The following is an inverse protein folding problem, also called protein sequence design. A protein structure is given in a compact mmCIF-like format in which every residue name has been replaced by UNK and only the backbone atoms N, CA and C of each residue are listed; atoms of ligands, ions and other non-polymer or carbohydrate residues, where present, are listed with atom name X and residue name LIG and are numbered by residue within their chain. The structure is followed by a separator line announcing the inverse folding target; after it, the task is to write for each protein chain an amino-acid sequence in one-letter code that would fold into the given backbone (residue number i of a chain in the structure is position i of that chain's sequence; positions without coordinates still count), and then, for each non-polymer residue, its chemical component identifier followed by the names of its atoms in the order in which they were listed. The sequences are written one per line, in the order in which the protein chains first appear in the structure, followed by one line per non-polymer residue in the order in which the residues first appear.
data_IF_562418474447
#
_entry.id   IF_562418474447
#
_cell.length_a   1.000
_cell.length_b   1.000
_cell.length_c   1.000
_cell.angle_alpha   90.00
_cell.angle_beta   90.00
_cell.angle_gamma   90.00
#
_symmetry.space_group_name_H-M   'P 1'
#
loop_
_entity.id
_entity.type
_entity.pdbx_description
1 polymer ?
#
# COMPACT_ATOMS: atom_id res chain seq x y z
N UNK A 1 34.32 15.57 -15.20
CA UNK A 1 32.40 15.96 -14.94
C UNK A 1 32.53 17.01 -13.69
N UNK A 2 31.63 18.00 -13.94
CA UNK A 2 31.49 19.21 -12.61
C UNK A 2 30.74 18.63 -11.84
N UNK A 3 30.91 17.80 -10.29
CA UNK A 3 30.74 17.09 -10.12
C UNK A 3 30.07 18.17 -9.01
N UNK A 4 28.60 18.75 -8.99
CA UNK A 4 27.71 19.26 -8.53
C UNK A 4 26.83 20.48 -8.93
N UNK A 5 26.80 20.33 -10.12
CA UNK A 5 25.70 20.92 -10.68
C UNK A 5 24.76 19.93 -11.12
N UNK A 6 23.48 20.42 -11.78
CA UNK A 6 22.26 20.25 -12.12
C UNK A 6 21.90 19.25 -13.24
N UNK A 7 22.29 18.25 -13.60
CA UNK A 7 22.77 17.60 -14.89
C UNK A 7 21.41 17.55 -15.97
N UNK A 8 20.52 18.58 -15.53
CA UNK A 8 19.21 19.38 -16.89
C UNK A 8 19.13 20.22 -17.75
N UNK A 9 19.65 21.51 -16.32
CA UNK A 9 20.20 23.32 -16.75
C UNK A 9 21.90 22.84 -16.77
N UNK A 10 22.94 22.44 -15.80
CA UNK A 10 23.92 22.81 -15.51
C UNK A 10 24.61 24.64 -14.74
N UNK A 11 23.80 24.94 -14.00
CA UNK A 11 23.88 26.10 -13.53
C UNK A 11 23.17 26.46 -12.24
N UNK A 12 22.38 25.19 -11.68
CA UNK A 12 22.11 25.38 -10.14
C UNK A 12 22.67 23.87 -9.39
N UNK A 13 23.01 24.08 -8.02
CA UNK A 13 23.32 22.77 -7.39
C UNK A 13 21.86 21.63 -7.49
N UNK A 14 21.92 20.30 -7.37
CA UNK A 14 21.22 19.50 -7.41
C UNK A 14 20.83 19.42 -5.49
N UNK A 15 19.40 19.06 -6.19
CA UNK A 15 18.47 18.99 -4.59
C UNK A 15 19.34 17.62 -3.79
N UNK A 16 19.55 17.96 -2.21
CA UNK A 16 20.33 16.69 -2.10
C UNK A 16 19.62 14.95 -2.32
N UNK A 17 20.49 14.16 -2.83
CA UNK A 17 20.04 12.95 -2.95
C UNK A 17 18.83 12.80 -4.32
N UNK A 18 19.07 13.90 -5.10
CA UNK A 18 18.81 13.91 -6.50
C UNK A 18 20.02 14.41 -7.53
N UNK A 19 19.37 14.76 -8.73
CA UNK A 19 20.47 15.06 -10.26
C UNK A 19 20.15 16.29 -10.64
N UNK A 20 19.05 16.56 -10.21
CA UNK A 20 18.14 18.17 -10.82
C UNK A 20 17.90 19.05 -9.64
N UNK A 21 18.27 20.15 -9.98
CA UNK A 21 17.84 21.16 -9.06
C UNK A 21 16.03 21.79 -8.92
N UNK A 22 15.94 22.07 -8.26
CA UNK A 22 14.49 22.11 -7.98
C UNK A 22 13.70 23.09 -8.72
N UNK A 23 13.98 23.67 -9.35
CA UNK A 23 13.47 24.18 -10.45
C UNK A 23 13.02 23.19 -11.31
N UNK A 24 14.52 22.34 -11.80
CA UNK A 24 14.06 21.69 -13.04
C UNK A 24 13.47 20.18 -12.73
N UNK A 25 13.35 20.00 -11.75
CA UNK A 25 12.75 18.64 -10.77
C UNK A 25 11.19 19.06 -11.14
N UNK A 26 10.89 20.58 -10.43
CA UNK A 26 9.08 20.72 -10.44
C UNK A 26 8.66 20.93 -11.67
N UNK A 27 9.48 21.42 -12.84
CA UNK A 27 9.07 21.29 -14.15
C UNK A 27 8.61 19.98 -14.38
N UNK A 28 9.42 19.34 -14.41
CA UNK A 28 9.61 17.60 -14.51
C UNK A 28 8.23 16.83 -13.92
N UNK A 29 7.81 16.98 -12.68
CA UNK A 29 6.64 16.67 -11.92
C UNK A 29 5.63 17.25 -12.46
N UNK A 30 5.34 18.82 -12.93
CA UNK A 30 4.05 19.40 -13.35
C UNK A 30 3.81 18.86 -14.85
N UNK A 31 4.81 18.29 -15.89
CA UNK A 31 4.62 18.36 -16.92
C UNK A 31 4.07 16.73 -16.80
N UNK A 32 4.70 15.92 -15.58
CA UNK A 32 3.83 14.09 -15.39
C UNK A 32 2.99 14.29 -15.33
N UNK A 33 2.56 15.46 -14.13
CA UNK A 33 0.97 15.60 -13.56
C UNK A 33 0.02 16.03 -14.39
N UNK A 34 0.58 16.88 -15.61
CA UNK A 34 -0.23 17.70 -16.84
C UNK A 34 -0.66 16.04 -17.53
N UNK A 35 0.54 15.65 -17.84
CA UNK A 35 0.55 14.27 -18.48
C UNK A 35 -0.43 13.33 -18.10
N UNK A 36 -0.72 13.01 -17.11
CA UNK A 36 -1.74 11.93 -16.49
C UNK A 36 -3.42 12.53 -16.81
N UNK A 37 -3.95 11.41 -17.50
CA UNK A 37 -4.94 11.63 -17.87
C UNK A 37 -5.60 11.61 -16.48
N UNK A 38 -6.94 11.71 -16.00
CA UNK A 38 -7.84 11.81 -15.07
C UNK A 38 -8.31 10.61 -15.53
N UNK A 39 -7.90 9.55 -15.71
CA UNK A 39 -8.49 7.93 -16.17
C UNK A 39 -9.66 7.32 -15.28
N UNK A 40 -10.23 7.89 -14.59
CA UNK A 40 -11.49 7.27 -14.00
C UNK A 40 -12.72 8.78 -13.80
N UNK A 41 -13.18 8.49 -15.25
CA UNK A 41 -13.90 9.76 -15.74
C UNK A 41 -15.43 8.91 -14.71
N UNK A 42 -15.60 7.48 -14.27
CA UNK A 42 -17.29 7.45 -13.89
C UNK A 42 -16.47 7.28 -12.01
N UNK A 43 -15.53 7.52 -11.54
CA UNK A 43 -15.46 7.79 -10.35
C UNK A 43 -15.70 6.66 -9.32
N UNK A 44 -15.70 5.16 -10.49
CA UNK A 44 -16.06 3.65 -9.86
C UNK A 44 -15.00 3.32 -9.01
N UNK A 45 -15.03 2.37 -8.04
CA UNK A 45 -14.14 1.09 -7.35
C UNK A 45 -13.59 0.05 -8.38
N UNK A 46 -12.22 0.31 -8.89
CA UNK A 46 -11.43 -1.16 -9.23
C UNK A 46 -11.53 -2.07 -9.40
N UNK A 47 -12.28 -2.68 -8.03
CA UNK A 47 -12.59 -3.90 -7.70
C UNK A 47 -14.15 -4.33 -7.87
N UNK A 48 -14.90 -3.42 -7.60
CA UNK A 48 -16.58 -3.83 -7.39
C UNK A 48 -17.52 -2.88 -7.94
N UNK A 49 -16.42 -1.82 -8.89
CA UNK A 49 -17.61 -1.17 -9.59
C UNK A 49 -18.56 -0.06 -8.71
N UNK A 50 -18.47 0.00 -7.30
CA UNK A 50 -19.25 1.10 -6.49
C UNK A 50 -18.70 2.38 -6.85
N UNK A 51 -19.27 3.48 -6.68
CA UNK A 51 -18.99 4.69 -6.82
C UNK A 51 -17.96 5.17 -5.55
N UNK A 52 -17.01 6.19 -5.87
CA UNK A 52 -16.11 6.75 -5.14
C UNK A 52 -15.56 7.82 -5.16
N UNK A 53 -15.18 8.78 -4.34
CA UNK A 53 -14.73 9.76 -3.91
C UNK A 53 -13.35 10.25 -4.45
N UNK A 54 -13.42 10.22 -5.97
CA UNK A 54 -11.95 10.04 -6.84
C UNK A 54 -10.80 9.21 -6.37
N UNK A 55 -11.53 7.85 -5.43
CA UNK A 55 -10.59 7.37 -5.16
C UNK A 55 -10.61 5.47 -5.91
N UNK A 56 -9.18 5.26 -5.83
CA UNK A 56 -9.03 4.32 -6.79
C UNK A 56 -9.90 3.10 -5.95
N UNK A 57 -10.27 2.40 -4.95
CA UNK A 57 -11.49 1.48 -4.13
C UNK A 57 -12.28 2.09 -3.37
N UNK A 58 -13.51 2.15 -3.24
CA UNK A 58 -14.25 2.13 -1.72
C UNK A 58 -13.72 2.13 -0.52
N UNK A 59 -14.26 2.12 0.42
CA UNK A 59 -14.18 1.86 1.72
C UNK A 59 -13.95 0.56 1.85
N UNK A 60 -15.19 -0.16 1.19
CA UNK A 60 -14.83 -1.71 1.93
C UNK A 60 -14.22 -2.77 1.14
N UNK A 61 -14.00 -2.48 -0.36
CA UNK A 61 -12.96 -2.91 -1.06
C UNK A 61 -11.55 -2.50 -0.68
N UNK A 62 -11.23 -1.62 0.16
CA UNK A 62 -10.02 -0.93 0.88
C UNK A 62 -10.01 -1.84 2.22
N UNK A 63 -10.46 -2.20 2.97
CA UNK A 63 -10.69 -2.42 4.20
C UNK A 63 -11.11 -4.08 4.11
N UNK A 64 -11.59 -4.54 2.85
CA UNK A 64 -11.35 -6.00 2.57
C UNK A 64 -9.83 -6.82 2.12
N UNK A 65 -9.61 -7.57 2.85
CA UNK A 65 -8.08 -7.77 2.92
C UNK A 65 -8.22 -9.06 1.95
N UNK A 66 -8.90 -9.19 1.58
CA UNK A 66 -9.22 -10.58 0.23
C UNK A 66 -8.14 -10.76 -0.90
N UNK A 67 -7.08 -10.98 -0.78
CA UNK A 67 -6.62 -11.68 -1.79
C UNK A 67 -5.77 -11.28 -2.59
N UNK A 68 -4.82 -10.43 -3.33
CA UNK A 68 -4.50 -9.78 -4.44
C UNK A 68 -3.28 -10.79 -4.84
N UNK A 69 -4.01 -11.14 -6.28
CA UNK A 69 -3.16 -12.01 -7.00
C UNK A 69 -2.24 -10.77 -7.68
N UNK A 70 -1.00 -10.96 -7.42
CA UNK A 70 0.21 -10.06 -7.00
C UNK A 70 0.25 -9.02 -6.41
N UNK A 71 -0.33 -9.24 -5.36
CA UNK A 71 -0.31 -7.87 -4.03
C UNK A 71 0.80 -8.90 -3.48
N UNK A 72 1.63 -8.10 -2.71
CA UNK A 72 2.79 -9.11 -1.70
C UNK A 72 2.25 -9.54 -0.67
N UNK A 73 1.75 -10.61 -0.70
CA UNK A 73 1.28 -11.52 0.78
C UNK A 73 2.45 -11.13 1.89
N UNK A 74 1.74 -10.39 2.39
CA UNK A 74 2.11 -9.84 3.88
C UNK A 74 3.83 -8.94 4.07
N UNK A 75 3.32 -8.20 4.82
CA UNK A 75 4.64 -7.39 5.37
C UNK A 75 5.06 -8.57 6.38
N UNK A 76 6.34 -8.49 6.32
CA UNK A 76 7.04 -9.37 7.19
C UNK A 76 7.16 -9.02 8.47
N UNK A 77 6.78 -9.68 9.44
CA UNK A 77 6.69 -9.34 10.72
C UNK A 77 5.03 -8.83 11.45
N UNK A 78 4.16 -8.84 10.28
CA UNK A 78 2.70 -8.87 10.87
C UNK A 78 2.58 -10.13 10.90
N UNK A 79 1.05 -10.10 12.36
CA UNK A 79 0.66 -11.23 12.90
C UNK A 79 -0.64 -11.62 12.49
N UNK A 80 -0.76 -12.66 12.07
CA UNK A 80 -2.15 -12.76 11.78
C UNK A 80 -3.11 -14.12 12.55
N UNK A 81 -4.51 -14.40 12.39
CA UNK A 81 -5.05 -15.38 12.81
C UNK A 81 -5.72 -15.95 11.16
N UNK A 82 -5.17 -17.37 11.06
CA UNK A 82 -5.99 -18.04 10.05
C UNK A 82 -7.26 -19.22 10.96
N UNK A 83 -8.38 -18.94 10.10
CA UNK A 83 -9.88 -19.84 11.35
C UNK A 83 -9.66 -20.90 10.25
N UNK A 84 -9.39 -22.46 10.45
CA UNK A 84 -9.24 -22.99 9.97
C UNK A 84 -10.88 -24.07 9.31
N UNK A 85 -12.02 -23.77 10.27
CA UNK A 85 -12.84 -24.30 10.39
C UNK A 85 -13.58 -23.37 9.23
N UNK A 86 -13.68 -22.13 8.97
CA UNK A 86 -14.49 -21.00 8.53
C UNK A 86 -13.35 -20.92 6.80
N UNK A 87 -12.12 -20.87 7.18
CA UNK A 87 -11.01 -20.59 6.49
C UNK A 87 -10.95 -18.89 5.54
N UNK A 88 -11.37 -18.47 7.31
CA UNK A 88 -11.02 -16.86 7.57
C UNK A 88 -10.05 -16.68 8.01
N UNK A 89 -9.69 -15.25 7.46
CA UNK A 89 -8.23 -14.70 7.62
C UNK A 89 -8.33 -13.79 8.36
N UNK A 90 -7.81 -12.91 9.90
CA UNK A 90 -8.11 -11.93 10.75
C UNK A 90 -6.61 -11.32 11.10
N UNK A 91 -6.21 -10.17 10.84
CA UNK A 91 -5.36 -9.49 10.66
C UNK A 91 -5.20 -8.10 10.35
N UNK A 92 -4.01 -6.94 9.62
CA UNK A 92 -2.51 -7.44 10.47
C UNK A 92 -2.54 -7.20 11.99
N UNK A 93 -2.21 -7.73 13.09
CA UNK A 93 -2.00 -7.08 14.44
C UNK A 93 -0.32 -6.73 13.97
N UNK A 94 -0.35 -5.81 15.22
CA UNK A 94 1.04 -5.44 15.47
C UNK A 94 2.15 -6.38 16.41
N UNK A 95 1.33 -7.28 17.05
CA UNK A 95 2.48 -8.11 17.73
C UNK A 95 1.26 -9.51 17.96
N UNK A 96 1.76 -10.76 18.83
CA UNK A 96 1.30 -11.87 18.69
C UNK A 96 -0.20 -11.74 19.82
N UNK A 97 0.01 -11.24 21.35
CA UNK A 97 -0.70 -10.72 22.19
C UNK A 97 -1.85 -10.43 21.70
N UNK A 98 -1.59 -9.79 20.79
CA UNK A 98 -3.61 -8.33 20.16
C UNK A 98 -3.94 -9.53 19.11
N UNK A 99 -3.01 -10.74 18.58
CA UNK A 99 -3.70 -11.46 17.81
C UNK A 99 -4.77 -12.87 18.62
N UNK A 100 -4.12 -13.19 19.48
CA UNK A 100 -4.70 -14.01 20.72
C UNK A 100 -5.83 -13.23 20.96
N UNK A 101 -5.63 -11.90 21.96
CA UNK A 101 -6.87 -11.35 22.58
C UNK A 101 -7.96 -10.96 21.66
N UNK A 102 -8.14 -10.77 19.97
CA UNK A 102 -8.53 -10.86 19.15
C UNK A 102 -9.68 -12.16 18.97
N UNK A 103 -8.75 -13.39 19.47
CA UNK A 103 -9.05 -14.96 19.04
C UNK A 103 -10.23 -14.69 20.41
N UNK A 104 -9.38 -14.50 21.54
CA UNK A 104 -10.71 -14.46 22.80
C UNK A 104 -11.87 -13.91 22.83
N UNK A 105 -11.38 -12.76 22.34
CA UNK A 105 -13.11 -11.08 22.13
C UNK A 105 -13.92 -11.97 21.22
N UNK A 106 -13.46 -12.75 20.10
CA UNK A 106 -14.78 -12.96 19.10
C UNK A 106 -15.22 -14.80 19.11
N UNK A 107 -14.14 -15.17 20.45
CA UNK A 107 -14.79 -16.74 21.06
C UNK A 107 -14.25 -17.72 19.72
N UNK A 108 -13.39 -17.19 19.06
CA UNK A 108 -12.97 -18.10 17.64
C UNK A 108 -12.68 -19.73 17.90
N UNK A 109 -12.80 -21.03 17.40
CA UNK A 109 -12.47 -22.16 18.04
C UNK A 109 -10.87 -22.42 18.77
N UNK A 110 -10.60 -22.91 19.40
CA UNK A 110 -9.31 -23.15 19.52
C UNK A 110 -8.49 -23.53 18.09
N UNK A 111 -8.86 -24.06 17.21
CA UNK A 111 -8.44 -24.66 15.59
C UNK A 111 -7.51 -23.03 15.14
N UNK A 112 -7.93 -21.56 16.03
CA UNK A 112 -7.85 -20.67 15.21
C UNK A 112 -6.24 -20.73 15.41
N UNK A 113 -5.14 -20.30 14.19
CA UNK A 113 -3.82 -20.87 14.28
C UNK A 113 -3.33 -19.17 13.90
N UNK A 114 -2.19 -18.42 15.22
CA UNK A 114 -1.64 -17.33 14.52
C UNK A 114 -0.24 -17.95 14.67
N UNK A 115 -0.49 -17.33 13.66
CA UNK A 115 0.92 -17.17 12.25
C UNK A 115 1.80 -15.90 11.85
N UNK A 116 3.18 -15.58 12.15
CA UNK A 116 3.98 -14.44 11.94
C UNK A 116 4.36 -15.01 10.54
N UNK A 117 3.95 -14.04 9.37
CA UNK A 117 4.23 -13.93 8.25
C UNK A 117 6.05 -13.68 7.78
N UNK A 118 6.70 -15.50 7.55
CA UNK A 118 7.99 -15.46 7.57
C UNK A 118 8.40 -15.05 6.13
N UNK A 119 9.37 -14.25 6.31
CA UNK A 119 10.15 -14.21 4.83
C UNK A 119 10.69 -15.56 4.53
N UNK A 120 10.07 -16.20 3.41
CA UNK A 120 10.62 -17.23 2.11
C UNK A 120 11.70 -16.14 1.73
#
# INVERSE_FOLDING_TARGET
MAAGKCARCGERPPVKGRRECTPCYQRERDRKRAARPDTRPDYRCSDCGAPTVGAARCYECWRAPEYRPGGYLHDPGEWWIADEDSGATFGPYGNESDAYADIAFRGLPPAAIVSQCALL
#
